data_IF_704076936256
#
_entry.id   IF_704076936256
#
_cell.length_a   1.000
_cell.length_b   1.000
_cell.length_c   1.000
_cell.angle_alpha   90.00
_cell.angle_beta   90.00
_cell.angle_gamma   90.00
#
_symmetry.space_group_name_H-M   'P 1'
#
loop_
_entity.id
_entity.type
_entity.pdbx_description
1 polymer ?
#
# COMPACT_ATOMS: atom_id res chain seq x y z
N UNK A 1 10.05 -9.39 -16.45
CA UNK A 1 10.72 -7.99 -16.24
C UNK A 1 10.28 -7.59 -15.48
N UNK A 2 8.97 -6.88 -15.59
CA UNK A 2 8.11 -5.56 -14.78
C UNK A 2 7.96 -6.09 -13.53
N UNK A 3 7.41 -7.47 -13.31
CA UNK A 3 7.18 -7.97 -12.01
C UNK A 3 8.42 -8.47 -11.15
N UNK A 4 9.55 -8.73 -11.49
CA UNK A 4 11.25 -8.35 -10.63
C UNK A 4 11.08 -6.67 -10.50
N UNK A 5 10.87 -5.94 -11.37
CA UNK A 5 10.73 -4.69 -11.05
C UNK A 5 9.75 -3.96 -9.54
N UNK A 6 8.67 -4.85 -9.69
CA UNK A 6 7.62 -4.57 -8.85
C UNK A 6 8.06 -5.55 -7.30
N UNK A 7 8.80 -6.36 -7.70
CA UNK A 7 9.18 -6.99 -6.02
C UNK A 7 10.42 -6.54 -5.68
N UNK A 8 11.57 -6.04 -6.41
CA UNK A 8 12.58 -4.32 -6.03
C UNK A 8 11.64 -3.31 -5.51
N UNK A 9 10.72 -3.45 -5.81
CA UNK A 9 10.08 -1.84 -5.40
C UNK A 9 9.60 -2.11 -4.19
N UNK A 10 8.93 -2.71 -4.21
CA UNK A 10 7.87 -3.25 -2.62
C UNK A 10 9.33 -4.07 -1.33
N UNK A 11 10.18 -4.30 -1.94
CA UNK A 11 11.26 -4.73 -0.72
C UNK A 11 12.06 -3.35 -0.39
N UNK A 12 11.90 -2.57 -1.38
CA UNK A 12 12.85 -1.43 -0.83
C UNK A 12 11.51 0.14 -0.78
N UNK A 13 10.64 0.05 -0.67
CA UNK A 13 9.93 1.10 -0.63
C UNK A 13 9.85 1.70 0.66
N UNK A 14 9.75 1.35 1.53
CA UNK A 14 9.96 1.38 3.11
C UNK A 14 11.60 2.18 3.29
N UNK A 15 12.66 1.99 2.58
CA UNK A 15 14.23 2.30 2.88
C UNK A 15 14.17 3.58 3.70
N UNK A 16 13.63 4.56 3.25
CA UNK A 16 13.55 6.24 3.26
C UNK A 16 12.90 6.05 4.69
N UNK A 17 12.31 5.32 5.55
CA UNK A 17 12.15 5.33 7.45
C UNK A 17 13.23 5.31 7.83
N UNK A 18 14.42 4.76 7.20
CA UNK A 18 15.79 5.10 8.24
C UNK A 18 16.50 6.32 8.38
N UNK A 19 15.90 7.31 7.34
CA UNK A 19 16.26 8.43 7.90
C UNK A 19 14.95 9.30 8.33
N UNK A 20 13.52 9.20 8.40
CA UNK A 20 12.89 9.77 8.81
C UNK A 20 11.45 9.14 7.95
N UNK A 21 10.18 8.92 8.80
CA UNK A 21 8.97 8.96 8.25
C UNK A 21 8.49 9.99 7.46
N UNK A 22 8.64 10.87 7.77
CA UNK A 22 8.27 12.08 6.94
C UNK A 22 9.25 12.44 5.60
N UNK A 23 8.29 12.12 4.37
CA UNK A 23 9.01 12.05 3.26
C UNK A 23 9.64 11.02 2.67
N UNK A 24 9.32 9.78 3.47
CA UNK A 24 10.09 8.85 3.22
C UNK A 24 10.38 7.97 2.09
N UNK A 25 9.24 8.19 1.24
CA UNK A 25 9.05 7.82 0.13
C UNK A 25 10.29 8.41 -0.97
N UNK A 26 10.30 9.82 -0.67
CA UNK A 26 10.93 10.20 -1.43
C UNK A 26 12.66 10.13 -1.47
N UNK A 27 12.72 10.30 -0.09
CA UNK A 27 14.52 9.37 0.00
C UNK A 27 14.44 8.52 0.22
N UNK A 28 13.15 7.77 0.26
CA UNK A 28 13.63 6.27 -0.12
C UNK A 28 14.06 5.89 -1.81
N UNK A 29 13.58 6.39 -2.29
CA UNK A 29 13.71 6.62 -4.19
C UNK A 29 14.95 6.75 -4.43
N UNK A 30 15.58 8.22 -3.77
CA UNK A 30 16.82 8.55 -3.63
C UNK A 30 17.92 7.45 -3.35
N UNK A 31 17.24 7.18 -2.27
CA UNK A 31 18.30 6.02 -1.30
C UNK A 31 18.14 4.64 -2.85
N UNK A 32 17.40 4.18 -3.05
CA UNK A 32 16.75 3.05 -3.67
C UNK A 32 17.72 3.41 -5.41
N UNK A 33 17.93 4.75 -5.81
CA UNK A 33 18.23 4.74 -6.79
C UNK A 33 19.75 4.43 -7.17
N UNK A 34 20.32 4.95 -5.66
CA UNK A 34 22.21 5.03 -5.83
C UNK A 34 22.43 3.88 -5.50
N UNK A 35 21.70 3.08 -4.71
CA UNK A 35 22.43 1.42 -4.26
C UNK A 35 21.74 0.68 -5.32
N UNK A 36 20.75 1.08 -5.99
CA UNK A 36 20.62 0.39 -7.72
C UNK A 36 21.76 0.84 -8.70
N UNK A 37 22.05 1.99 -8.69
CA UNK A 37 23.18 2.06 -9.65
C UNK A 37 24.15 1.74 -9.45
N UNK A 38 25.04 1.22 -7.99
CA UNK A 38 26.05 0.86 -7.54
C UNK A 38 25.63 -0.73 -7.66
N UNK A 39 24.66 -1.55 -8.11
CA UNK A 39 24.82 -2.58 -8.29
C UNK A 39 24.48 -3.22 -9.35
N UNK A 40 24.77 -1.96 -10.78
CA UNK A 40 25.13 -1.81 -12.48
C UNK A 40 23.17 -1.92 -12.49
N UNK A 41 22.44 -1.76 -11.86
CA UNK A 41 21.33 -2.35 -12.50
C UNK A 41 21.09 -0.97 -13.99
N UNK A 42 20.38 -1.94 -14.81
CA UNK A 42 19.97 -0.51 -15.93
C UNK A 42 18.87 0.94 -15.48
N UNK A 43 19.16 1.75 -16.06
CA UNK A 43 18.77 2.98 -16.04
C UNK A 43 17.66 3.41 -15.66
N UNK A 44 17.03 2.42 -17.30
CA UNK A 44 15.36 2.52 -17.22
C UNK A 44 14.98 1.71 -16.07
N UNK A 45 15.45 0.77 -15.64
CA UNK A 45 14.88 0.11 -14.43
C UNK A 45 14.47 0.78 -13.56
N UNK A 46 16.00 1.47 -13.33
CA UNK A 46 16.16 2.47 -11.96
C UNK A 46 15.04 3.44 -12.06
N UNK A 47 14.99 3.99 -13.16
CA UNK A 47 13.34 4.89 -13.24
C UNK A 47 12.50 4.60 -12.86
N UNK A 48 11.95 2.89 -13.46
CA UNK A 48 10.58 2.59 -12.90
C UNK A 48 10.26 2.57 -11.67
N UNK A 49 12.04 1.77 -10.84
CA UNK A 49 11.89 1.45 -9.75
C UNK A 49 11.78 2.87 -8.61
N UNK A 50 12.40 3.59 -8.76
CA UNK A 50 12.25 4.92 -8.15
C UNK A 50 11.08 5.85 -8.05
N UNK A 51 10.44 5.84 -9.21
CA UNK A 51 9.63 6.55 -9.66
C UNK A 51 7.89 5.50 -8.59
N UNK A 52 8.34 3.90 -9.14
CA UNK A 52 7.06 3.49 -7.99
C UNK A 52 7.44 3.68 -6.19
N UNK A 53 8.56 3.94 -5.66
CA UNK A 53 8.86 4.28 -4.74
C UNK A 53 8.44 5.69 -4.37
N UNK A 54 9.17 6.40 -5.02
CA UNK A 54 8.62 7.68 -4.79
C UNK A 54 7.16 8.40 -4.94
N UNK A 55 6.34 7.46 -5.60
CA UNK A 55 4.66 7.76 -5.60
C UNK A 55 4.12 7.09 -4.62
N UNK A 56 4.29 5.99 -3.83
CA UNK A 56 3.34 5.41 -3.36
C UNK A 56 3.38 5.80 -1.86
N UNK A 57 3.63 6.88 -1.26
CA UNK A 57 2.80 7.69 0.01
C UNK A 57 1.35 8.55 0.01
N UNK A 58 0.42 8.19 0.58
CA UNK A 58 -0.34 8.40 0.09
C UNK A 58 -0.87 10.09 0.45
N UNK A 59 -0.13 10.85 0.90
CA UNK A 59 0.06 12.65 1.17
C UNK A 59 0.34 12.90 -0.75
N UNK A 60 1.54 12.45 -0.86
CA UNK A 60 1.94 12.72 -2.46
C UNK A 60 2.04 12.27 -3.63
N UNK A 61 1.70 10.91 -3.16
CA UNK A 61 1.73 9.92 -4.10
C UNK A 61 0.60 9.80 -5.26
N UNK A 62 0.87 8.98 -6.26
CA UNK A 62 -0.36 8.20 -7.26
C UNK A 62 0.60 7.24 -8.12
N UNK A 63 -0.91 6.16 -8.33
CA UNK A 63 -0.15 5.02 -9.91
C UNK A 63 0.22 6.16 -11.06
N UNK A 64 1.52 6.35 -11.57
CA UNK A 64 2.19 6.06 -12.28
C UNK A 64 2.19 5.31 -13.65
N UNK A 65 2.33 4.05 -13.20
CA UNK A 65 3.13 2.94 -13.59
C UNK A 65 2.26 1.29 -13.54
N UNK A 66 2.35 0.44 -13.81
CA UNK A 66 2.12 -0.90 -13.69
C UNK A 66 2.67 -1.04 -11.99
N UNK A 67 4.26 -0.54 -12.33
CA UNK A 67 4.97 -0.88 -11.38
C UNK A 67 4.72 -0.34 -10.11
N UNK A 68 4.36 0.94 -9.93
CA UNK A 68 4.04 1.58 -8.83
C UNK A 68 2.48 1.52 -8.80
N UNK A 69 1.49 1.05 -9.03
CA UNK A 69 0.18 0.37 -9.14
C UNK A 69 0.61 -0.80 -8.46
N UNK A 70 0.94 -1.55 -8.54
CA UNK A 70 1.30 -3.17 -8.12
C UNK A 70 1.68 -2.91 -6.45
N UNK A 71 2.86 -2.02 -6.29
CA UNK A 71 3.42 -1.94 -5.09
C UNK A 71 2.41 -0.87 -4.52
N UNK A 72 1.56 0.26 -4.51
CA UNK A 72 0.70 0.93 -3.97
C UNK A 72 -0.45 -0.35 -3.38
N UNK A 73 -1.13 -1.10 -4.11
CA UNK A 73 -2.28 -2.01 -3.99
C UNK A 73 -1.37 -3.46 -2.90
N UNK A 74 -0.10 -3.36 -3.09
CA UNK A 74 0.22 -4.52 -2.08
C UNK A 74 0.34 -3.64 -0.46
N UNK A 75 0.94 -2.39 -0.64
CA UNK A 75 0.98 -1.68 0.61
C UNK A 75 -0.29 -1.13 1.30
N UNK A 76 -0.75 -0.44 0.36
CA UNK A 76 -2.19 -0.13 1.22
C UNK A 76 -2.73 -1.06 1.29
N UNK A 77 -3.05 -1.98 0.97
CA UNK A 77 -3.80 -3.35 1.28
C UNK A 77 -3.89 -4.07 2.82
N UNK A 78 -2.63 -3.84 3.16
CA UNK A 78 -1.42 -4.39 4.00
C UNK A 78 -2.19 -3.61 5.50
N UNK A 79 -3.41 -4.41 6.00
CA UNK A 79 -3.93 -3.65 6.86
C UNK A 79 -4.26 -5.11 8.06
N UNK A 80 -3.43 -4.75 9.23
CA UNK A 80 -3.91 -6.34 9.98
C UNK A 80 -3.44 -5.86 11.48
N UNK A 81 -3.95 -6.60 12.37
CA UNK A 81 -3.65 -6.58 13.87
C UNK A 81 -2.26 -6.56 14.28
N UNK A 82 -1.53 -7.25 12.99
CA UNK A 82 -0.49 -7.46 13.94
C UNK A 82 1.06 -6.66 13.24
N UNK A 83 0.56 -5.71 12.08
CA UNK A 83 1.20 -4.56 12.09
C UNK A 83 1.02 -3.30 13.54
N UNK A 84 0.32 -3.79 14.37
CA UNK A 84 0.52 -2.40 15.71
C UNK A 84 1.54 -3.20 16.40
N UNK A 85 2.66 -1.74 16.53
CA UNK A 85 3.95 -2.67 17.19
C UNK A 85 3.60 -2.09 18.81
N UNK A 86 2.86 -1.21 18.94
CA UNK A 86 2.44 -0.69 20.43
C UNK A 86 1.77 -2.02 21.23
N UNK A 87 2.29 -2.41 21.89
CA UNK A 87 1.68 -3.59 22.95
C UNK A 87 0.52 -3.31 24.05
N UNK A 88 0.60 -1.83 24.66
CA UNK A 88 -0.22 -0.90 25.59
C UNK A 88 -1.55 -0.82 24.84
N UNK A 89 -2.58 -1.46 24.83
CA UNK A 89 -3.59 -1.26 24.12
C UNK A 89 -4.31 0.57 24.35
N UNK A 90 -4.64 0.02 25.89
CA UNK A 90 -4.39 2.23 26.62
C UNK A 90 -3.83 2.83 25.89
N UNK A 91 -2.43 2.91 25.68
CA UNK A 91 -2.08 3.92 24.50
C UNK A 91 -2.50 4.22 22.99
N UNK A 92 -2.97 2.98 22.33
CA UNK A 92 -3.10 2.96 21.14
C UNK A 92 -3.87 4.56 20.40
N UNK A 93 -3.17 5.24 19.38
CA UNK A 93 -3.68 5.85 18.76
C UNK A 93 -4.73 5.40 17.87
N UNK A 94 -5.58 6.54 16.82
CA UNK A 94 -6.80 5.92 16.21
C UNK A 94 -5.94 5.19 15.19
N UNK A 95 -4.82 5.21 14.42
CA UNK A 95 -4.42 4.67 13.64
C UNK A 95 -3.67 3.02 14.23
N UNK A 96 -3.90 2.78 15.24
CA UNK A 96 -3.36 1.75 15.94
C UNK A 96 -4.63 1.02 16.18
N UNK A 97 -5.44 1.44 17.17
CA UNK A 97 -7.38 0.92 17.13
C UNK A 97 -7.58 0.53 16.05
N UNK A 98 -7.50 0.99 14.64
CA UNK A 98 -7.71 1.12 13.39
C UNK A 98 -7.07 -0.29 13.22
N UNK A 99 -6.17 -0.39 12.80
CA UNK A 99 -5.20 -1.56 12.37
C UNK A 99 -5.27 -2.60 13.31
N UNK A 100 -5.27 -2.67 14.88
CA UNK A 100 -5.94 -3.61 15.60
C UNK A 100 -7.23 -4.08 15.20
N UNK A 101 -8.67 -3.65 14.98
CA UNK A 101 -9.50 -4.24 14.83
C UNK A 101 -9.23 -5.06 13.70
N UNK A 102 -8.42 -4.44 12.31
CA UNK A 102 -8.00 -5.68 11.27
C UNK A 102 -7.98 -7.07 11.15
N UNK A 103 -8.51 -7.86 11.29
CA UNK A 103 -8.41 -9.19 11.76
C UNK A 103 -8.29 -9.95 10.04
N UNK A 104 -8.53 -9.76 9.18
CA UNK A 104 -7.88 -10.08 8.04
C UNK A 104 -7.93 -9.11 6.88
N UNK A 105 -7.44 -8.93 5.75
CA UNK A 105 -7.15 -8.19 4.91
C UNK A 105 -6.70 -8.89 3.83
N UNK A 106 -7.22 -9.31 2.55
CA UNK A 106 -6.68 -10.38 1.61
C UNK A 106 -7.43 -9.50 0.24
N UNK A 107 -6.30 -9.13 -0.53
CA UNK A 107 -6.36 -8.47 -1.55
C UNK A 107 -6.43 -9.73 -3.05
N UNK A 108 -7.63 -10.22 -3.70
CA UNK A 108 -7.28 -10.70 -4.87
C UNK A 108 -7.63 -10.65 -6.06
N UNK A 109 -7.06 -11.16 -6.90
CA UNK A 109 -7.22 -10.18 -8.79
C UNK A 109 -7.93 -11.56 -9.44
N UNK A 110 -9.14 -10.87 -10.16
CA UNK A 110 -9.81 -11.63 -10.58
C UNK A 110 -9.65 -11.21 -12.00
N UNK A 111 -9.22 -12.52 -12.82
CA UNK A 111 -8.86 -11.98 -14.08
C UNK A 111 -9.59 -12.19 -15.25
N UNK A 112 -10.88 -12.83 -14.69
CA UNK A 112 -12.05 -12.72 -15.65
C UNK A 112 -12.70 -11.78 -15.88
N UNK A 113 -13.15 -10.99 -14.79
CA UNK A 113 -13.99 -9.94 -14.44
C UNK A 113 -12.98 -8.69 -14.91
N UNK A 114 -11.64 -8.62 -14.73
CA UNK A 114 -10.69 -8.29 -15.22
C UNK A 114 -10.74 -7.15 -13.33
N UNK A 115 -10.96 -7.73 -12.11
CA UNK A 115 -11.69 -6.91 -11.22
C UNK A 115 -10.32 -7.05 -10.07
N UNK A 116 -9.99 -5.78 -9.24
CA UNK A 116 -8.90 -6.25 -7.69
C UNK A 116 -10.25 -5.94 -7.03
N UNK A 117 -10.29 -7.01 -5.99
CA UNK A 117 -10.74 -7.56 -4.73
C UNK A 117 -9.62 -7.10 -3.26
N UNK A 118 -10.46 -6.38 -2.67
CA UNK A 118 -10.18 -6.06 -1.31
C UNK A 118 -11.04 -6.88 -0.20
N UNK A 119 -10.70 -7.24 0.23
CA UNK A 119 -11.98 -7.54 1.75
C UNK A 119 -11.17 -8.32 2.91
N UNK A 120 -11.83 -6.70 3.51
CA UNK A 120 -11.26 -6.68 4.95
C UNK A 120 -12.47 -6.89 5.57
N UNK A 121 -11.82 -7.89 7.15
CA UNK A 121 -12.62 -8.17 8.08
C UNK A 121 -11.73 -7.16 9.40
N UNK A 122 -13.10 -6.89 10.02
CA UNK A 122 -12.94 -5.68 11.33
C UNK A 122 -14.19 -6.79 12.62
N UNK A 123 -12.87 -6.13 13.25
CA UNK A 123 -13.76 -6.52 14.79
C UNK A 123 -14.37 -5.17 15.38
N UNK A 124 -16.01 -5.11 15.32
CA UNK A 124 -16.48 -4.30 15.32
C UNK A 124 -16.71 -3.45 16.99
N UNK A 125 -16.09 -4.71 17.86
CA UNK A 125 -16.26 -4.69 19.35
C UNK A 125 -15.20 -3.41 19.29
N UNK A 126 -14.17 -3.34 18.26
CA UNK A 126 -13.20 -1.86 18.50
C UNK A 126 -13.41 -1.00 17.73
N UNK A 127 -13.59 -1.42 16.41
CA UNK A 127 -13.60 0.00 15.66
C UNK A 127 -14.80 -0.76 14.62
N UNK A 128 -15.69 0.45 14.04
CA UNK A 128 -16.67 0.49 13.61
C UNK A 128 -15.96 0.42 12.23
N UNK A 129 -17.06 0.10 11.06
CA UNK A 129 -16.32 0.17 9.42
C UNK A 129 -16.30 1.23 9.16
N UNK A 130 -17.46 2.05 9.58
CA UNK A 130 -17.18 3.98 9.51
C UNK A 130 -15.97 4.37 9.91
N UNK A 131 -15.42 3.93 10.97
CA UNK A 131 -13.83 4.76 11.52
C UNK A 131 -12.88 3.99 11.09
N UNK A 132 -12.99 3.05 10.29
CA UNK A 132 -12.10 2.11 9.50
C UNK A 132 -11.66 3.29 8.24
N UNK A 133 -13.16 3.71 7.65
CA UNK A 133 -12.82 4.47 6.52
C UNK A 133 -12.88 5.50 6.79
N UNK A 134 -12.86 6.59 8.01
CA UNK A 134 -12.34 7.49 7.95
C UNK A 134 -10.56 7.96 8.43
N UNK A 135 -10.09 6.86 8.44
CA UNK A 135 -8.42 6.87 8.67
C UNK A 135 -8.32 6.75 7.23
N UNK A 136 -8.62 5.56 6.71
CA UNK A 136 -8.23 4.63 5.03
C UNK A 136 -9.07 5.31 4.16
N UNK A 137 -9.72 6.05 4.16
CA UNK A 137 -10.42 6.48 2.48
C UNK A 137 -9.03 6.65 1.76
N UNK A 138 -8.19 7.57 2.17
CA UNK A 138 -7.34 7.70 1.19
C UNK A 138 -6.56 6.62 0.55
N UNK A 139 -6.40 5.52 1.60
CA UNK A 139 -5.52 4.71 0.83
C UNK A 139 -6.47 3.91 0.14
N UNK A 140 -8.22 3.53 0.54
CA UNK A 140 -8.79 3.23 -0.75
C UNK A 140 -9.06 3.63 -2.01
N UNK A 141 -8.82 5.05 -2.07
CA UNK A 141 -8.96 5.60 -2.92
C UNK A 141 -7.99 5.77 -3.88
N UNK A 142 -6.59 5.57 -3.21
CA UNK A 142 -5.38 5.33 -3.88
C UNK A 142 -5.22 3.70 -4.56
N UNK A 143 -5.79 2.84 -3.92
CA UNK A 143 -5.86 1.73 -4.31
C UNK A 143 -6.58 1.41 -6.04
N UNK A 144 -7.85 2.14 -5.18
CA UNK A 144 -8.92 2.52 -6.77
C UNK A 144 -8.22 2.75 -8.24
N UNK A 145 -7.20 3.85 -7.81
CA UNK A 145 -6.64 4.41 -8.82
C UNK A 145 -5.65 3.80 -9.47
N UNK A 146 -5.06 3.11 -8.48
CA UNK A 146 -3.90 1.92 -8.94
C UNK A 146 -4.54 0.58 -9.83
N UNK A 147 -5.58 0.19 -9.64
CA UNK A 147 -6.31 -0.79 -10.07
C UNK A 147 -7.15 -0.50 -11.22
N UNK A 148 -6.64 0.96 -11.78
CA UNK A 148 -7.82 1.54 -12.96
C UNK A 148 -6.24 1.53 -13.97
N UNK A 149 -5.32 1.69 -13.42
CA UNK A 149 -3.90 2.07 -14.34
C UNK A 149 -3.08 0.57 -14.48
N UNK A 150 -3.98 -1.00 -14.24
CA UNK A 150 -3.89 -2.19 -14.48
C UNK A 150 -4.48 -2.31 -15.01
N UNK A 151 -6.22 -1.57 -15.80
CA UNK A 151 -6.91 -1.96 -16.57
C UNK A 151 -8.00 -2.83 -16.10
N UNK A 152 -8.17 -2.81 -14.70
CA UNK A 152 -8.98 -3.17 -13.38
C UNK A 152 -9.95 -2.21 -12.74
N UNK A 153 -11.10 -3.13 -12.53
CA UNK A 153 -12.36 -2.21 -12.01
C UNK A 153 -11.56 -2.84 -9.71
N UNK A 154 -11.87 -1.79 -9.26
CA UNK A 154 -11.38 -2.05 -7.78
C UNK A 154 -12.69 -2.57 -7.07
N UNK A 155 -12.83 -3.60 -6.63
CA UNK A 155 -14.04 -3.61 -5.41
C UNK A 155 -13.86 -3.79 -3.96
N UNK A 156 -14.20 -3.36 -3.01
CA UNK A 156 -14.37 -3.36 -1.73
C UNK A 156 -15.28 -3.98 -0.92
N UNK A 157 -15.13 -5.17 0.34
CA UNK A 157 -15.94 -5.76 1.15
C UNK A 157 -15.07 -5.25 2.11
N UNK A 158 -16.18 -5.12 3.29
CA UNK A 158 -15.97 -4.75 4.61
C UNK A 158 -16.75 -5.23 5.28
N UNK A 159 -16.77 -6.64 5.97
CA UNK A 159 -17.51 -7.21 7.17
C UNK A 159 -18.27 -8.48 6.05
N UNK A 160 -17.98 -8.72 5.01
CA UNK A 160 -18.80 -9.27 3.81
C UNK A 160 -19.80 -8.40 3.24
N UNK A 161 -19.80 -7.01 3.63
CA UNK A 161 -21.08 -5.79 3.07
C UNK A 161 -20.01 -5.12 1.98
N UNK A 162 -20.63 -5.20 0.57
CA UNK A 162 -19.80 -5.10 -0.32
C UNK A 162 -19.86 -2.91 0.20
N UNK A 163 -18.84 -2.08 -0.30
CA UNK A 163 -18.58 -1.23 -0.30
C UNK A 163 -18.49 -0.39 -1.43
N UNK A 164 -17.60 -1.11 -2.49
CA UNK A 164 -17.83 -0.44 -4.08
C UNK A 164 -17.93 -1.75 -5.18
#
# INVERSE_FOLDING_TARGET
>A
ELIELAKISGYMHDIGNSINRNDHAHSGALMARQILKELGMHYSDIAIITSAIGHHDEKTGTAVHPVSAALILADKSDVHRNRVRNKIKENFDIHDRVNYAAIKSALRVDKEEAAIHLDITLDESICSVLDYFEIFLQRMIMCRRAAEILGCKFKLTANDVKVI
#
